data_IF_829000433305
#
_entry.id   IF_829000433305
#
_cell.length_a   1.000
_cell.length_b   1.000
_cell.length_c   1.000
_cell.angle_alpha   90.00
_cell.angle_beta   90.00
_cell.angle_gamma   90.00
#
_symmetry.space_group_name_H-M   'P 1'
#
loop_
_entity.id
_entity.type
_entity.pdbx_description
1 polymer ?
#
# COMPACT_ATOMS: atom_id res chain seq x y z
N UNK A 1 9.14 3.26 49.09
CA UNK A 1 9.28 3.80 47.33
C UNK A 1 10.10 4.69 47.13
N UNK A 2 10.92 4.66 46.65
CA UNK A 2 12.13 6.36 46.21
C UNK A 2 11.47 7.02 45.54
N UNK A 3 11.73 8.49 45.81
CA UNK A 3 11.82 9.96 44.95
C UNK A 3 12.28 9.75 43.59
N UNK A 4 12.98 8.86 43.32
CA UNK A 4 13.51 8.99 42.11
C UNK A 4 13.03 8.11 40.50
N UNK A 5 11.57 7.95 41.23
CA UNK A 5 10.32 7.17 40.13
C UNK A 5 9.74 8.47 40.02
N UNK A 6 9.73 9.50 40.17
CA UNK A 6 8.82 10.86 40.05
C UNK A 6 9.21 11.54 38.98
N UNK A 7 10.79 11.95 38.55
CA UNK A 7 11.40 12.64 37.79
C UNK A 7 11.22 11.88 36.03
N UNK A 8 10.76 10.77 35.92
CA UNK A 8 11.45 9.87 35.08
C UNK A 8 9.77 9.76 33.83
N UNK A 9 8.54 10.88 34.31
CA UNK A 9 7.41 11.04 33.97
C UNK A 9 7.37 12.60 33.03
N UNK A 10 8.07 13.57 33.47
CA UNK A 10 8.34 14.81 32.72
C UNK A 10 9.02 15.05 31.72
N UNK A 11 10.41 14.30 31.62
CA UNK A 11 11.10 14.24 30.48
C UNK A 11 11.22 13.52 29.36
N UNK A 12 10.42 12.32 29.56
CA UNK A 12 10.09 11.30 28.10
C UNK A 12 8.88 12.37 27.36
N UNK A 13 8.33 13.47 27.93
CA UNK A 13 7.02 13.40 27.65
C UNK A 13 7.81 14.84 26.52
N UNK A 14 8.57 15.17 27.44
CA UNK A 14 8.48 17.13 26.74
C UNK A 14 9.88 16.74 25.39
N UNK A 15 10.95 16.15 25.59
CA UNK A 15 11.96 15.89 25.00
C UNK A 15 11.90 14.76 23.41
N UNK A 16 11.04 14.80 22.43
CA UNK A 16 10.89 14.43 21.40
C UNK A 16 9.62 14.03 20.72
N UNK A 17 8.62 14.14 21.87
CA UNK A 17 7.43 13.86 20.59
C UNK A 17 6.89 14.15 19.78
N UNK A 18 6.11 14.23 18.62
CA UNK A 18 5.75 15.20 17.24
C UNK A 18 4.77 16.22 18.26
N UNK A 19 4.28 16.98 17.72
CA UNK A 19 3.40 18.38 17.87
C UNK A 19 2.02 17.73 18.24
N UNK A 20 1.93 16.39 17.94
CA UNK A 20 0.31 16.08 17.66
C UNK A 20 0.55 15.12 18.69
N UNK A 21 0.82 14.57 19.58
CA UNK A 21 1.36 13.44 20.69
C UNK A 21 1.68 14.61 22.15
N UNK A 22 1.29 16.00 22.24
CA UNK A 22 1.51 16.41 23.57
C UNK A 22 -0.03 16.54 24.07
N UNK A 23 0.23 15.35 25.11
CA UNK A 23 -0.27 15.20 26.43
C UNK A 23 -0.38 16.38 27.14
N UNK A 24 -0.76 16.96 27.34
CA UNK A 24 -1.50 17.67 28.48
C UNK A 24 -2.49 17.18 29.48
N UNK A 25 -1.21 15.87 30.32
CA UNK A 25 -1.95 15.03 31.27
C UNK A 25 -1.28 15.60 33.01
N UNK A 26 -2.34 16.35 33.04
CA UNK A 26 -2.02 16.95 34.68
C UNK A 26 -1.55 16.17 35.08
N UNK A 27 0.07 16.38 35.68
CA UNK A 27 0.57 15.50 36.48
C UNK A 27 0.13 15.17 38.40
N UNK A 28 -1.14 14.86 38.41
CA UNK A 28 -1.48 14.38 40.08
C UNK A 28 -1.31 13.03 40.06
N UNK A 29 -0.29 13.20 41.41
CA UNK A 29 0.68 12.72 41.63
C UNK A 29 -0.21 11.01 41.83
N UNK A 30 -0.93 10.15 41.47
CA UNK A 30 -1.72 8.70 41.26
C UNK A 30 -2.11 8.55 40.59
N UNK A 31 -2.78 8.99 39.59
CA UNK A 31 -3.32 8.51 38.19
C UNK A 31 -2.20 7.68 37.34
N UNK A 32 -2.89 6.53 37.33
CA UNK A 32 -2.43 5.56 36.32
C UNK A 32 -2.81 6.33 35.28
N UNK A 33 -1.73 5.92 33.99
CA UNK A 33 -1.59 6.50 32.68
C UNK A 33 -2.68 5.72 32.27
N UNK A 34 -4.02 6.27 31.24
CA UNK A 34 -4.67 5.57 30.28
C UNK A 34 -3.84 4.84 29.71
N UNK A 35 -4.54 3.47 29.41
CA UNK A 35 -3.72 2.17 28.29
C UNK A 35 -3.83 2.87 26.94
N UNK A 36 -4.33 3.15 26.11
CA UNK A 36 -4.75 3.87 25.06
C UNK A 36 -3.07 5.05 24.89
N UNK A 37 -3.15 5.87 25.70
CA UNK A 37 -1.94 6.48 26.09
C UNK A 37 -1.00 5.32 25.79
N UNK A 38 -0.94 4.84 26.63
CA UNK A 38 0.13 3.87 26.75
C UNK A 38 0.91 2.72 25.43
N UNK A 39 -0.54 2.79 24.86
CA UNK A 39 -0.63 1.83 23.57
C UNK A 39 -0.22 3.18 22.30
N UNK A 40 -0.63 4.30 22.60
CA UNK A 40 0.06 5.04 21.46
C UNK A 40 1.54 5.60 21.29
N UNK A 41 2.18 5.19 22.49
CA UNK A 41 3.48 5.67 22.76
C UNK A 41 4.43 4.70 22.32
N UNK A 42 3.75 3.18 22.78
CA UNK A 42 4.48 2.09 21.93
C UNK A 42 4.51 2.14 20.45
N UNK A 43 3.25 2.47 20.16
CA UNK A 43 3.40 2.59 18.12
C UNK A 43 4.19 3.72 18.05
N UNK A 44 4.05 4.63 17.93
CA UNK A 44 5.29 5.91 18.17
C UNK A 44 6.80 5.60 18.48
N UNK A 45 7.26 4.87 19.32
CA UNK A 45 8.49 4.31 19.70
C UNK A 45 8.96 3.36 18.49
N UNK A 46 8.11 2.40 18.35
CA UNK A 46 8.19 1.44 17.51
C UNK A 46 9.06 2.18 16.09
N UNK A 47 8.23 3.71 15.84
CA UNK A 47 8.17 4.08 14.16
C UNK A 47 9.94 4.86 14.71
N UNK A 48 10.40 5.20 15.53
CA UNK A 48 11.40 5.94 15.75
C UNK A 48 12.45 6.04 16.61
N UNK A 49 12.81 4.53 16.38
CA UNK A 49 13.86 4.03 17.08
C UNK A 49 14.09 4.17 18.62
N UNK A 50 12.93 3.70 19.22
CA UNK A 50 13.49 3.77 20.54
C UNK A 50 12.88 2.59 21.14
N UNK A 51 13.51 1.34 20.75
CA UNK A 51 13.56 0.41 21.63
C UNK A 51 13.70 0.37 23.10
N UNK A 52 14.50 1.07 23.82
CA UNK A 52 14.43 1.47 25.51
C UNK A 52 13.07 1.87 25.58
N UNK A 53 12.11 2.56 24.94
CA UNK A 53 11.29 3.68 25.20
C UNK A 53 10.42 2.23 26.05
N UNK A 54 10.36 1.17 24.42
CA UNK A 54 8.96 -0.15 24.15
C UNK A 54 9.21 -0.75 25.23
N UNK A 55 10.28 -1.29 25.98
CA UNK A 55 10.90 -1.89 27.16
C UNK A 55 10.01 -1.38 28.56
N UNK A 56 10.24 -0.38 28.90
CA UNK A 56 9.84 0.36 29.71
C UNK A 56 8.21 0.52 29.68
N UNK A 57 7.66 0.35 28.88
CA UNK A 57 6.27 0.96 28.77
C UNK A 57 5.79 -0.63 28.37
N UNK A 58 5.94 -1.31 28.07
CA UNK A 58 6.02 -2.96 27.82
C UNK A 58 5.85 -3.04 29.34
N UNK A 59 6.80 -3.06 30.40
CA UNK A 59 7.35 -3.53 32.03
C UNK A 59 5.72 -2.91 32.83
N UNK A 60 5.38 -1.38 31.92
CA UNK A 60 4.51 -0.50 32.99
C UNK A 60 3.20 -1.18 32.40
N UNK A 61 2.65 -1.29 31.29
CA UNK A 61 1.87 -2.31 31.00
C UNK A 61 2.07 -3.46 31.54
N UNK A 62 2.32 -4.70 31.65
CA UNK A 62 2.56 -5.65 31.97
C UNK A 62 2.37 -5.66 33.63
N UNK A 63 2.55 -4.81 34.16
CA UNK A 63 1.77 -4.25 35.60
C UNK A 63 1.40 -3.75 36.17
N UNK A 64 0.29 -3.01 35.25
CA UNK A 64 -0.99 -2.04 35.42
C UNK A 64 -2.07 -3.04 34.77
N UNK A 65 -1.81 -2.71 33.65
CA UNK A 65 -2.69 -3.98 32.84
C UNK A 65 -2.04 -5.61 32.22
N UNK A 66 -2.44 -6.49 33.04
CA UNK A 66 -2.08 -7.42 32.30
C UNK A 66 -2.86 -8.35 31.26
N UNK A 67 -3.72 -8.45 31.29
CA UNK A 67 -4.74 -8.36 30.10
C UNK A 67 -4.31 -7.88 29.18
N UNK A 68 -4.81 -6.79 28.72
CA UNK A 68 -4.21 -5.82 28.17
C UNK A 68 -3.04 -6.54 27.20
N UNK A 69 -1.95 -6.70 28.38
CA UNK A 69 -0.32 -6.87 27.93
C UNK A 69 -0.92 -8.45 26.90
N UNK A 70 -1.35 -9.26 27.46
CA UNK A 70 -1.33 -10.96 26.79
C UNK A 70 -2.21 -10.78 25.54
N UNK A 71 -2.74 -9.35 25.58
CA UNK A 71 -4.29 -9.83 24.44
C UNK A 71 -3.42 -8.72 23.38
N UNK A 72 -2.48 -8.25 23.42
CA UNK A 72 -1.37 -7.04 22.47
C UNK A 72 -0.26 -8.03 22.63
N UNK A 73 0.07 -9.32 22.83
CA UNK A 73 1.00 -10.53 22.54
C UNK A 73 2.21 -9.80 23.14
N UNK A 74 2.55 -9.48 24.24
CA UNK A 74 3.07 -8.26 24.66
C UNK A 74 3.89 -7.22 24.24
N UNK A 75 2.78 -6.53 23.25
CA UNK A 75 3.65 -5.54 22.54
C UNK A 75 4.44 -6.10 21.61
N UNK A 76 5.54 -7.75 21.33
CA UNK A 76 6.21 -7.45 20.90
C UNK A 76 6.70 -7.27 19.14
N UNK A 77 5.52 -6.96 18.35
CA UNK A 77 5.67 -6.01 17.41
C UNK A 77 5.60 -5.15 17.24
N UNK A 78 5.63 -4.16 17.87
CA UNK A 78 6.25 -2.63 18.38
C UNK A 78 7.79 -3.14 18.44
N UNK A 79 8.41 -3.83 19.29
CA UNK A 79 9.45 -4.18 19.53
C UNK A 79 10.33 -4.66 18.54
N UNK A 80 9.86 -5.12 17.73
CA UNK A 80 10.72 -5.46 16.62
C UNK A 80 10.70 -4.81 15.55
N UNK A 81 9.59 -3.93 15.42
CA UNK A 81 9.62 -2.73 14.95
C UNK A 81 10.80 -1.75 14.89
N UNK A 82 10.92 -1.56 16.41
CA UNK A 82 11.73 -0.49 16.90
C UNK A 82 13.24 -0.98 16.50
N UNK A 83 13.24 -2.20 16.58
CA UNK A 83 14.48 -2.71 16.46
C UNK A 83 15.24 -2.55 14.61
N UNK A 84 13.88 -3.05 13.78
CA UNK A 84 14.52 -2.66 12.11
C UNK A 84 14.38 -1.20 11.89
N UNK A 85 13.53 -0.41 12.86
CA UNK A 85 13.93 0.99 12.45
C UNK A 85 15.44 1.31 13.33
N UNK A 86 15.66 0.50 13.89
CA UNK A 86 17.20 0.77 14.60
C UNK A 86 18.50 0.46 13.97
N UNK A 87 18.28 -0.32 12.71
CA UNK A 87 18.92 -1.13 11.92
C UNK A 87 19.36 -1.91 12.46
N UNK A 88 19.11 -2.70 13.44
CA UNK A 88 18.93 -4.45 14.11
C UNK A 88 17.62 -5.04 12.95
N UNK A 89 17.97 -5.04 11.91
CA UNK A 89 17.08 -5.52 11.07
C UNK A 89 16.82 -7.00 11.12
N UNK A 90 17.73 -7.91 11.42
CA UNK A 90 17.45 -9.33 11.49
C UNK A 90 17.25 -9.72 12.46
N UNK A 91 17.32 -8.84 13.78
CA UNK A 91 17.26 -9.34 15.01
C UNK A 91 15.26 -9.23 15.28
N UNK A 92 14.86 -7.84 14.29
CA UNK A 92 13.26 -7.49 14.50
C UNK A 92 13.06 -8.44 13.39
N UNK A 93 13.36 -8.83 12.31
CA UNK A 93 12.57 -10.05 11.57
C UNK A 93 12.49 -11.34 12.28
N UNK A 94 13.58 -11.79 12.90
CA UNK A 94 13.48 -13.17 13.86
C UNK A 94 12.65 -13.34 14.76
N UNK A 95 12.24 -11.84 15.41
CA UNK A 95 11.34 -11.60 16.70
C UNK A 95 10.14 -11.90 15.42
N UNK A 96 9.61 -11.16 14.85
CA UNK A 96 8.51 -11.14 13.81
C UNK A 96 7.99 -12.79 13.66
N UNK A 97 9.25 -13.66 13.20
CA UNK A 97 9.09 -15.12 13.13
C UNK A 97 8.38 -15.68 13.89
N UNK A 98 8.81 -15.05 15.08
CA UNK A 98 8.38 -16.44 16.16
C UNK A 98 6.91 -16.20 16.42
N UNK A 99 6.86 -14.52 16.51
CA UNK A 99 5.23 -14.19 16.53
C UNK A 99 4.15 -14.56 15.38
N UNK A 100 4.68 -14.83 14.32
CA UNK A 100 4.18 -15.81 13.26
C UNK A 100 3.49 -17.05 13.76
N UNK A 101 5.07 -17.85 14.12
CA UNK A 101 4.50 -19.41 14.85
C UNK A 101 3.84 -19.45 15.80
N UNK A 102 4.24 -18.38 16.68
CA UNK A 102 3.48 -18.79 18.07
C UNK A 102 2.07 -18.08 18.04
N UNK A 103 1.55 -17.59 17.57
CA UNK A 103 0.13 -16.41 17.77
C UNK A 103 -0.66 -16.60 16.63
N UNK A 104 -1.78 -17.38 16.61
CA UNK A 104 -2.36 -17.51 15.06
C UNK A 104 -3.45 -15.78 15.29
N UNK A 105 -4.29 -16.04 16.48
CA UNK A 105 -5.11 -14.89 16.83
C UNK A 105 -4.89 -13.58 16.31
N UNK A 106 -3.41 -13.56 16.53
CA UNK A 106 -2.90 -11.90 16.27
C UNK A 106 -2.26 -11.48 14.82
N UNK A 107 -2.34 -12.30 14.14
CA UNK A 107 -1.88 -12.18 12.82
C UNK A 107 -1.91 -10.76 12.02
N UNK A 108 -3.09 -10.21 12.32
CA UNK A 108 -3.82 -8.64 11.80
C UNK A 108 -2.47 -7.88 11.98
N UNK A 109 -2.09 -7.67 13.17
CA UNK A 109 -1.60 -6.65 13.90
C UNK A 109 0.07 -7.20 13.21
N UNK A 110 0.51 -8.28 13.27
CA UNK A 110 1.46 -8.82 12.95
C UNK A 110 1.45 -8.44 11.56
N UNK A 111 1.01 -8.90 10.38
CA UNK A 111 0.44 -7.84 9.03
C UNK A 111 1.10 -6.73 8.71
N UNK A 112 0.39 -6.31 9.58
CA UNK A 112 0.31 -4.72 9.46
C UNK A 112 1.38 -4.22 9.72
N UNK A 113 2.26 -4.57 11.04
CA UNK A 113 3.37 -4.56 11.32
C UNK A 113 4.55 -4.65 10.30
N UNK A 114 4.70 -5.68 9.98
CA UNK A 114 5.43 -6.57 8.65
C UNK A 114 5.13 -5.88 7.72
N UNK A 115 4.42 -5.09 7.03
CA UNK A 115 4.02 -4.42 6.11
C UNK A 115 4.73 -2.52 6.18
N UNK A 116 4.67 -1.92 7.26
CA UNK A 116 5.00 -0.99 7.41
C UNK A 116 7.07 -1.21 7.53
N UNK A 117 7.35 -2.41 7.79
CA UNK A 117 8.86 -2.58 8.31
C UNK A 117 9.57 -2.78 7.07
N UNK A 118 8.35 -3.77 6.24
CA UNK A 118 8.91 -3.73 4.95
C UNK A 118 9.06 -2.25 3.81
N UNK A 119 7.94 -1.84 3.92
CA UNK A 119 8.20 -0.62 3.31
C UNK A 119 9.32 0.68 3.57
N UNK A 120 9.63 0.72 4.92
CA UNK A 120 10.64 1.06 5.92
C UNK A 120 12.26 0.65 5.09
N UNK A 121 12.40 -0.51 5.50
CA UNK A 121 13.54 -1.12 4.49
C UNK A 121 13.85 -1.00 3.15
N UNK A 122 12.41 -1.09 2.09
CA UNK A 122 12.63 -0.95 0.78
C UNK A 122 13.05 0.59 0.46
N UNK A 123 12.67 1.45 0.90
CA UNK A 123 12.69 2.67 1.32
C UNK A 123 14.03 3.51 1.54
N UNK A 124 14.56 2.43 2.69
CA UNK A 124 16.02 2.54 2.77
C UNK A 124 17.23 2.41 2.13
N UNK A 125 17.31 1.82 1.00
CA UNK A 125 17.91 1.38 -0.43
C UNK A 125 19.21 0.89 0.28
N UNK A 126 18.74 0.06 1.23
CA UNK A 126 20.19 -1.19 1.69
C UNK A 126 20.07 -2.23 1.13
N UNK A 127 20.93 -2.72 0.45
CA UNK A 127 20.53 -4.00 -0.24
C UNK A 127 20.72 -5.25 0.68
N UNK A 128 20.92 -4.98 1.81
CA UNK A 128 21.58 -6.24 2.89
C UNK A 128 20.22 -6.57 3.58
N UNK A 129 19.64 -5.50 4.07
CA UNK A 129 18.03 -5.47 4.86
C UNK A 129 17.18 -5.81 4.08
N UNK A 130 17.35 -5.11 2.11
CA UNK A 130 16.31 -5.42 0.86
C UNK A 130 16.60 -7.38 1.13
N UNK A 131 18.12 -7.84 1.19
CA UNK A 131 18.22 -9.67 1.20
C UNK A 131 17.79 -10.20 2.60
N UNK A 132 17.65 -9.39 3.60
CA UNK A 132 17.08 -9.97 4.64
C UNK A 132 15.35 -9.92 5.00
N UNK A 133 14.49 -9.10 4.26
CA UNK A 133 13.72 -8.89 4.00
C UNK A 133 13.07 -10.02 3.27
N UNK A 134 13.63 -9.83 1.89
CA UNK A 134 13.23 -11.12 0.74
C UNK A 134 13.53 -12.35 1.34
N UNK A 135 14.41 -13.22 2.14
CA UNK A 135 14.81 -13.96 3.10
C UNK A 135 13.59 -14.24 3.77
N UNK A 136 13.28 -13.91 4.93
CA UNK A 136 11.82 -13.40 5.76
C UNK A 136 10.37 -13.71 5.25
N UNK A 137 10.17 -13.19 4.05
CA UNK A 137 9.07 -13.32 3.56
C UNK A 137 9.08 -14.69 2.86
N UNK A 138 10.30 -15.13 2.02
CA UNK A 138 10.30 -16.39 1.34
C UNK A 138 10.05 -17.83 2.32
N UNK A 139 11.13 -17.57 3.35
CA UNK A 139 10.78 -18.45 4.41
C UNK A 139 9.29 -18.30 5.43
N UNK A 140 8.28 -17.27 5.19
CA UNK A 140 7.21 -16.85 5.45
C UNK A 140 6.14 -17.89 4.55
N UNK A 141 6.51 -17.53 3.17
CA UNK A 141 5.65 -18.23 2.81
C UNK A 141 5.58 -19.71 2.05
N UNK A 142 7.27 -20.11 2.26
CA UNK A 142 7.15 -21.45 2.16
C UNK A 142 6.89 -22.23 3.26
N UNK A 143 7.53 -21.74 4.39
CA UNK A 143 6.86 -22.73 5.47
C UNK A 143 5.73 -22.82 6.38
N UNK A 144 5.00 -21.57 6.24
CA UNK A 144 3.98 -21.33 6.88
C UNK A 144 2.54 -21.05 6.13
N UNK A 145 2.66 -20.93 4.45
CA UNK A 145 1.65 -20.38 3.78
C UNK A 145 1.43 -18.92 3.81
N UNK A 146 1.97 -18.16 4.65
CA UNK A 146 1.86 -16.86 4.46
C UNK A 146 2.46 -16.30 3.59
N UNK A 147 1.42 -16.02 2.42
CA UNK A 147 1.20 -14.89 1.04
C UNK A 147 1.55 -13.34 1.56
N UNK A 148 1.07 -12.41 2.88
CA UNK A 148 0.22 -11.90 3.02
C UNK A 148 1.78 -10.91 3.15
N UNK A 149 2.60 -11.14 3.70
CA UNK A 149 4.25 -10.59 3.53
C UNK A 149 4.89 -10.62 2.22
N UNK A 150 4.87 -11.31 1.52
CA UNK A 150 4.92 -11.77 0.15
C UNK A 150 4.63 -10.93 -0.62
N UNK A 151 3.53 -10.52 -0.78
CA UNK A 151 2.46 -9.22 -1.38
C UNK A 151 3.02 -7.92 -1.24
N UNK A 152 3.10 -7.80 0.23
CA UNK A 152 3.56 -6.32 0.55
C UNK A 152 5.05 -6.30 0.08
N UNK A 153 5.93 -6.77 0.18
CA UNK A 153 7.15 -7.14 -0.06
C UNK A 153 6.82 -6.85 -1.97
N UNK A 154 6.30 -7.55 -2.54
CA UNK A 154 6.05 -7.39 -4.14
C UNK A 154 5.56 -6.18 -4.46
N UNK A 155 4.62 -5.49 -3.99
CA UNK A 155 4.21 -4.23 -3.96
C UNK A 155 4.98 -3.30 -3.79
N UNK A 156 6.27 -2.91 -2.71
CA UNK A 156 7.04 -2.39 -2.35
C UNK A 156 8.22 -2.12 -3.52
N UNK A 157 8.44 -3.23 -3.77
CA UNK A 157 9.58 -3.82 -4.77
C UNK A 157 9.16 -3.22 -6.06
N UNK A 158 8.30 -3.78 -6.56
CA UNK A 158 7.79 -3.25 -8.47
C UNK A 158 6.94 -1.87 -8.15
N UNK A 159 6.32 -1.19 -7.06
CA UNK A 159 6.15 0.58 -7.37
C UNK A 159 7.92 1.09 -7.04
N UNK A 160 8.76 0.84 -6.77
CA UNK A 160 10.33 1.14 -6.66
C UNK A 160 10.79 1.44 -8.32
N UNK A 161 11.56 2.81 -8.81
CA UNK A 161 12.14 2.93 -9.51
C UNK A 161 13.45 2.62 -9.63
N UNK A 162 13.91 1.59 -8.69
CA UNK A 162 15.06 0.88 -8.63
C UNK A 162 15.29 -0.29 -9.35
N UNK A 163 15.62 -0.68 -10.37
CA UNK A 163 15.71 -1.95 -10.99
C UNK A 163 16.21 -2.63 -10.27
N UNK A 164 16.97 -2.71 -9.41
CA UNK A 164 17.31 -4.14 -8.97
C UNK A 164 16.05 -4.83 -7.83
N UNK A 165 15.20 -3.98 -7.61
CA UNK A 165 14.01 -4.34 -6.48
C UNK A 165 13.07 -4.56 -7.71
N UNK A 166 12.66 -4.54 -8.56
CA UNK A 166 11.75 -4.76 -9.59
C UNK A 166 11.95 -5.88 -10.10
N UNK A 167 13.16 -6.51 -10.36
CA UNK A 167 14.19 -7.90 -10.38
C UNK A 167 13.64 -9.12 -9.53
N UNK A 168 13.51 -8.39 -7.76
CA UNK A 168 13.42 -8.86 -7.03
C UNK A 168 11.65 -8.84 -7.32
N UNK A 169 11.25 -8.23 -7.30
CA UNK A 169 9.88 -8.13 -7.71
C UNK A 169 9.35 -9.51 -8.29
N UNK A 170 9.49 -9.30 -10.01
CA UNK A 170 10.07 -10.55 -10.42
C UNK A 170 9.97 -11.96 -10.04
N UNK A 171 10.93 -12.54 -9.35
CA UNK A 171 11.53 -13.33 -8.24
C UNK A 171 10.59 -14.12 -7.76
N UNK A 172 10.07 -13.11 -6.78
CA UNK A 172 8.79 -13.30 -5.85
C UNK A 172 7.94 -14.23 -6.25
N UNK A 173 7.24 -13.38 -7.59
CA UNK A 173 6.17 -14.23 -8.43
C UNK A 173 6.27 -15.37 -8.66
N UNK A 174 7.65 -15.55 -9.70
CA UNK A 174 8.41 -16.88 -10.23
C UNK A 174 8.22 -18.00 -8.82
N UNK A 175 9.21 -17.28 -7.39
CA UNK A 175 8.42 -18.54 -6.41
C UNK A 175 7.55 -18.32 -6.12
N UNK A 176 6.14 -17.73 -6.33
CA UNK A 176 5.53 -17.84 -5.44
C UNK A 176 4.09 -17.21 -6.10
N UNK A 177 3.81 -18.45 -7.42
CA UNK A 177 3.16 -18.37 -8.26
C UNK A 177 1.14 -18.30 -7.55
N UNK A 178 1.09 -18.11 -6.40
CA UNK A 178 -0.18 -18.07 -5.39
C UNK A 178 -0.39 -16.43 -5.66
N UNK A 179 0.53 -15.56 -5.45
CA UNK A 179 0.74 -14.19 -5.57
C UNK A 179 -0.56 -13.65 -6.69
N UNK A 180 -0.05 -14.33 -7.82
CA UNK A 180 -1.25 -13.68 -8.71
C UNK A 180 -2.64 -13.62 -8.80
N UNK A 181 -3.03 -14.00 -8.03
CA UNK A 181 -4.57 -14.38 -7.30
C UNK A 181 -5.17 -12.76 -6.84
N UNK A 182 -3.68 -12.70 -5.64
CA UNK A 182 -3.45 -11.85 -4.38
C UNK A 182 -3.70 -10.25 -5.18
N UNK A 183 -2.49 -10.59 -6.36
CA UNK A 183 -2.24 -8.75 -6.93
C UNK A 183 -3.43 -8.46 -8.17
N UNK A 184 -4.40 -9.50 -8.28
CA UNK A 184 -5.44 -8.63 -9.14
C UNK A 184 -6.25 -7.77 -8.27
N UNK A 185 -6.24 -8.21 -7.02
CA UNK A 185 -6.86 -6.76 -6.02
C UNK A 185 -6.33 -5.78 -5.79
N UNK A 186 -5.30 -5.93 -5.91
CA UNK A 186 -4.04 -4.83 -5.32
C UNK A 186 -4.00 -3.90 -7.18
N UNK A 187 -4.00 -4.47 -7.98
CA UNK A 187 -3.86 -3.80 -9.18
C UNK A 187 -4.55 -2.33 -9.27
N UNK A 188 -5.98 -2.51 -9.26
CA UNK A 188 -6.69 -1.09 -9.07
C UNK A 188 -6.27 -0.30 -7.90
N UNK A 189 -6.01 -0.54 -7.17
CA UNK A 189 -5.22 0.54 -6.05
C UNK A 189 -4.06 1.11 -6.63
N UNK A 190 -3.26 0.38 -7.27
CA UNK A 190 -1.65 0.86 -7.95
C UNK A 190 -2.10 1.29 -9.03
N UNK A 191 -2.85 1.36 -10.20
CA UNK A 191 -3.01 2.43 -11.11
C UNK A 191 -3.61 3.59 -10.73
N UNK A 192 -4.87 3.43 -9.74
CA UNK A 192 -5.06 4.60 -9.67
C UNK A 192 -4.40 5.38 -8.90
N UNK A 193 -3.48 5.25 -8.05
CA UNK A 193 -2.26 5.33 -7.23
C UNK A 193 -1.36 6.11 -8.25
N UNK A 194 -1.00 5.54 -9.51
CA UNK A 194 0.30 5.87 -10.40
C UNK A 194 -0.37 7.25 -11.18
N UNK A 195 -2.09 6.40 -11.74
CA UNK A 195 -2.95 7.63 -12.61
C UNK A 195 -3.06 9.22 -11.54
N UNK A 196 -3.00 9.07 -10.53
CA UNK A 196 -2.86 10.19 -9.72
C UNK A 196 -1.84 11.05 -9.19
N UNK A 197 -0.52 10.09 -9.26
CA UNK A 197 0.54 10.27 -8.77
C UNK A 197 1.41 11.28 -10.53
N UNK A 198 0.92 10.82 -11.52
CA UNK A 198 1.75 11.00 -12.88
C UNK A 198 2.43 9.82 -13.30
N UNK A 199 2.80 9.12 -12.45
CA UNK A 199 3.14 8.14 -12.70
C UNK A 199 3.77 6.79 -14.13
N UNK A 200 3.88 7.42 -14.93
CA UNK A 200 3.46 6.81 -16.69
C UNK A 200 4.67 5.56 -16.65
N UNK A 201 5.22 5.42 -16.23
CA UNK A 201 6.58 4.34 -15.93
C UNK A 201 5.49 3.40 -14.91
N UNK A 202 5.29 3.49 -14.17
CA UNK A 202 4.48 2.41 -13.13
C UNK A 202 3.31 1.52 -14.14
N UNK A 203 2.38 3.05 -14.72
CA UNK A 203 1.16 2.48 -15.48
C UNK A 203 1.58 1.36 -16.51
N UNK A 204 2.74 1.68 -17.00
CA UNK A 204 3.56 0.63 -18.45
C UNK A 204 3.58 -0.36 -17.99
N UNK A 205 4.64 -0.53 -16.39
CA UNK A 205 5.20 -1.47 -15.92
C UNK A 205 3.78 -2.57 -15.64
N UNK A 206 2.80 -2.06 -15.14
CA UNK A 206 1.44 -2.74 -14.22
C UNK A 206 0.94 -3.27 -15.89
N UNK A 207 0.72 -2.03 -16.96
CA UNK A 207 0.33 -2.64 -17.89
C UNK A 207 1.21 -4.55 -18.66
N UNK A 208 2.38 -4.28 -18.58
CA UNK A 208 2.87 -5.38 -18.90
C UNK A 208 2.91 -6.51 -17.99
N UNK A 209 2.79 -6.58 -16.68
CA UNK A 209 2.77 -7.01 -15.66
C UNK A 209 1.35 -8.01 -16.37
N UNK A 210 0.35 -6.97 -16.83
CA UNK A 210 -1.33 -7.67 -16.82
C UNK A 210 -1.17 -8.22 -18.13
N UNK A 211 -0.13 -7.85 -18.79
CA UNK A 211 -0.42 -9.12 -21.18
C UNK A 211 0.36 -9.96 -20.28
N UNK A 212 1.51 -10.01 -19.38
CA UNK A 212 2.44 -11.37 -19.30
C UNK A 212 1.40 -12.31 -18.53
N UNK A 213 0.78 -11.91 -17.29
CA UNK A 213 -0.17 -12.97 -16.74
C UNK A 213 -1.73 -13.48 -17.35
N UNK A 214 -1.92 -12.57 -18.08
CA UNK A 214 -2.98 -12.40 -18.69
C UNK A 214 -4.41 -12.49 -17.82
N UNK A 215 -4.15 -11.26 -17.38
CA UNK A 215 -5.20 -10.50 -16.20
C UNK A 215 -6.13 -9.71 -16.71
N UNK A 216 -6.31 -10.19 -18.28
CA UNK A 216 -7.53 -9.19 -19.11
C UNK A 216 -8.47 -8.58 -18.82
N UNK A 217 -9.27 -9.02 -17.51
CA UNK A 217 -10.71 -7.60 -16.93
C UNK A 217 -9.71 -6.77 -16.18
N UNK A 218 -8.15 -6.48 -16.35
CA UNK A 218 -7.68 -5.61 -15.62
C UNK A 218 -6.80 -4.65 -16.90
N UNK A 219 -6.77 -5.57 -17.91
CA UNK A 219 -6.38 -4.30 -19.47
C UNK A 219 -7.10 -2.75 -19.42
N UNK A 220 -8.49 -2.87 -19.10
CA UNK A 220 -9.36 -2.01 -18.92
C UNK A 220 -9.11 -0.80 -17.92
N UNK A 221 -8.77 -1.10 -17.35
CA UNK A 221 -8.23 -0.25 -15.49
C UNK A 221 -7.57 0.81 -16.52
N UNK A 222 -5.98 0.31 -16.61
CA UNK A 222 -4.53 0.51 -16.59
C UNK A 222 -5.03 1.26 -18.19
N UNK A 223 -5.10 0.94 -18.59
CA UNK A 223 -5.65 1.90 -19.85
C UNK A 223 -5.81 3.08 -20.52
N UNK A 224 -7.71 3.14 -19.43
CA UNK A 224 -8.42 4.49 -19.18
C UNK A 224 -7.17 5.55 -18.42
N UNK A 225 -5.95 5.31 -18.09
CA UNK A 225 -5.85 5.96 -17.01
C UNK A 225 -4.38 7.05 -17.73
N UNK A 226 -3.95 6.33 -19.06
CA UNK A 226 -2.87 6.49 -19.58
C UNK A 226 -3.02 8.18 -20.07
N UNK A 227 -2.55 9.39 -20.05
CA UNK A 227 -3.30 10.41 -20.21
C UNK A 227 -2.85 10.80 -21.26
N UNK A 228 -1.63 10.63 -21.90
CA UNK A 228 -1.28 11.06 -23.19
C UNK A 228 -1.99 10.59 -24.47
N UNK A 229 -2.27 11.27 -25.50
CA UNK A 229 -3.38 11.31 -26.72
C UNK A 229 -2.65 9.82 -27.67
N UNK A 230 -1.32 9.78 -27.80
CA UNK A 230 -0.75 8.91 -28.43
C UNK A 230 -1.10 7.41 -27.49
N UNK A 231 -0.62 7.49 -26.64
CA UNK A 231 -0.68 6.16 -25.69
C UNK A 231 -1.58 5.51 -25.61
N UNK A 232 -3.11 6.41 -25.55
CA UNK A 232 -4.61 6.16 -25.59
C UNK A 232 -4.98 5.38 -26.81
N UNK A 233 -4.51 5.93 -27.65
CA UNK A 233 -4.97 5.56 -29.27
C UNK A 233 -4.16 4.54 -29.51
N UNK A 234 -3.07 4.03 -28.60
CA UNK A 234 -1.89 2.99 -29.32
C UNK A 234 -2.70 1.96 -28.45
N UNK A 235 -3.06 2.22 -27.26
CA UNK A 235 -4.02 1.42 -26.05
C UNK A 235 -5.60 1.38 -26.97
N UNK A 236 -6.06 1.81 -27.51
CA UNK A 236 -7.38 1.22 -28.03
C UNK A 236 -6.97 0.59 -29.54
N UNK A 237 -5.96 0.91 -29.91
CA UNK A 237 -5.25 0.09 -31.22
C UNK A 237 -4.91 -1.48 -30.53
N UNK A 238 -4.42 -1.68 -29.60
CA UNK A 238 -4.03 -2.62 -28.91
C UNK A 238 -5.03 -3.66 -28.11
N UNK A 239 -6.11 -2.51 -27.10
CA UNK A 239 -7.39 -4.01 -27.06
C UNK A 239 -8.17 -4.08 -28.45
N UNK A 240 -8.43 -3.24 -29.57
CA UNK A 240 -8.79 -4.15 -30.90
C UNK A 240 -8.23 -5.35 -31.12
N UNK A 241 -6.51 -4.85 -31.11
CA UNK A 241 -6.26 -6.46 -31.74
C UNK A 241 -6.12 -7.65 -30.80
N UNK A 242 -6.51 -6.95 -29.58
CA UNK A 242 -6.23 -8.47 -28.79
C UNK A 242 -7.63 -9.03 -27.97
N UNK A 243 -8.77 -7.70 -28.84
CA UNK A 243 -9.39 -8.52 -28.88
C UNK A 243 -10.48 -7.79 -27.15
N UNK A 244 -9.90 -7.32 -26.67
CA UNK A 244 -10.16 -6.59 -25.34
C UNK A 244 -11.39 -5.38 -25.67
N UNK A 245 -12.98 -6.22 -24.79
CA UNK A 245 -13.39 -4.61 -25.10
C UNK A 245 -13.40 -3.90 -24.26
N UNK A 246 -13.26 -2.35 -24.28
CA UNK A 246 -13.74 -1.88 -23.64
C UNK A 246 -14.66 -0.90 -22.80
N UNK A 247 -14.42 -0.66 -21.85
CA UNK A 247 -15.56 -0.20 -20.97
C UNK A 247 -16.23 1.22 -21.25
N UNK A 248 -17.68 1.48 -21.34
CA UNK A 248 -18.13 2.38 -21.47
C UNK A 248 -17.63 3.53 -20.99
N UNK A 249 -16.96 3.40 -19.52
CA UNK A 249 -16.33 4.69 -19.09
C UNK A 249 -14.69 4.84 -19.71
N UNK A 250 -13.80 3.82 -20.23
CA UNK A 250 -12.98 4.32 -20.98
C UNK A 250 -13.05 4.74 -22.26
N UNK A 251 -13.94 4.53 -23.11
CA UNK A 251 -14.32 5.17 -24.56
C UNK A 251 -14.93 6.75 -24.54
N UNK A 252 -15.83 7.00 -22.73
CA UNK A 252 -15.75 8.32 -22.80
C UNK A 252 -14.81 8.85 -22.42
N UNK A 253 -14.44 8.59 -21.42
CA UNK A 253 -12.89 9.32 -20.88
C UNK A 253 -11.95 9.67 -22.27
N UNK A 254 -11.65 8.60 -23.34
CA UNK A 254 -10.75 8.67 -24.59
C UNK A 254 -11.90 9.95 -25.39
N UNK A 255 -12.53 10.22 -25.05
CA UNK A 255 -13.35 10.87 -26.32
C UNK A 255 -13.32 12.59 -25.64
N UNK A 256 -13.22 12.58 -23.83
CA UNK A 256 -13.07 13.50 -23.84
C UNK A 256 -11.51 14.24 -23.92
N UNK A 257 -10.71 13.41 -23.51
CA UNK A 257 -9.44 13.01 -24.17
C UNK A 257 -8.92 14.32 -25.51
N UNK A 258 -9.98 13.44 -26.24
CA UNK A 258 -9.83 13.83 -27.37
C UNK A 258 -10.23 15.30 -27.93
N UNK A 259 -11.91 15.37 -27.19
CA UNK A 259 -12.20 16.22 -27.26
C UNK A 259 -11.28 17.98 -26.62
N UNK A 260 -10.68 17.76 -25.38
CA UNK A 260 -9.78 18.15 -24.98
C UNK A 260 -8.69 18.66 -25.65
N UNK A 261 -7.81 17.80 -26.36
CA UNK A 261 -7.24 18.05 -27.88
C UNK A 261 -7.61 18.47 -28.82
N UNK A 262 -8.30 19.16 -28.96
CA UNK A 262 -9.15 19.22 -30.16
C UNK A 262 -9.00 18.45 -31.69
N UNK A 263 -8.92 17.04 -31.44
CA UNK A 263 -9.14 16.18 -32.52
C UNK A 263 -10.60 15.59 -33.09
N UNK A 264 -10.65 15.13 -33.58
CA UNK A 264 -11.36 14.75 -34.13
C UNK A 264 -11.74 13.38 -33.34
N UNK A 265 -12.85 12.58 -33.21
CA UNK A 265 -13.24 11.18 -32.39
C UNK A 265 -13.06 10.30 -33.87
N UNK A 266 -12.32 9.03 -33.80
CA UNK A 266 -12.51 8.16 -34.88
C UNK A 266 -13.61 7.42 -35.18
N UNK A 267 -14.26 7.23 -36.22
CA UNK A 267 -15.18 6.36 -36.65
C UNK A 267 -15.98 5.35 -36.01
N UNK A 268 -14.52 4.31 -35.70
CA UNK A 268 -14.45 2.93 -34.97
C UNK A 268 -14.98 3.05 -33.95
N UNK A 269 -14.72 4.20 -33.11
CA UNK A 269 -14.57 4.37 -31.50
C UNK A 269 -15.75 5.21 -30.98
N UNK A 270 -16.80 5.67 -32.09
CA UNK A 270 -18.16 6.14 -31.81
C UNK A 270 -18.95 5.18 -32.56
N UNK A 271 -18.47 4.07 -32.83
CA UNK A 271 -19.11 2.83 -33.45
C UNK A 271 -19.19 1.62 -31.80
N UNK A 272 -18.15 2.36 -31.21
CA UNK A 272 -17.55 1.55 -30.09
C UNK A 272 -18.85 2.02 -28.79
N UNK A 273 -19.03 3.37 -29.06
CA UNK A 273 -19.99 4.42 -27.76
C UNK A 273 -21.26 3.92 -28.24
N UNK A 274 -21.81 4.09 -29.33
CA UNK A 274 -23.29 4.27 -30.02
C UNK A 274 -23.49 2.65 -30.66
N UNK A 275 -22.65 2.18 -30.85
CA UNK A 275 -22.94 0.77 -31.60
C UNK A 275 -22.77 0.60 -32.82
N UNK A 276 -23.16 -0.46 -33.57
CA UNK A 276 -22.81 -0.54 -35.35
C UNK A 276 -23.99 0.18 -36.51
N UNK A 277 -24.81 0.82 -35.69
CA UNK A 277 -25.74 1.71 -36.66
C UNK A 277 -26.36 2.95 -35.24
N UNK A 278 -25.77 4.58 -35.80
CA UNK A 278 -27.12 4.99 -35.12
C UNK A 278 -28.43 4.60 -35.04
N UNK A 279 -29.12 5.25 -33.94
CA UNK A 279 -30.05 4.92 -33.86
C UNK A 279 -31.09 5.55 -35.44
N UNK A 280 -32.29 4.58 -36.24
CA UNK A 280 -32.47 5.24 -36.99
C UNK A 280 -33.64 6.68 -36.29
N UNK A 281 -33.43 7.32 -35.79
CA UNK A 281 -33.82 8.46 -35.43
C UNK A 281 -34.11 9.31 -36.71
N UNK A 282 -35.26 9.24 -37.16
CA UNK A 282 -35.71 10.89 -37.93
C UNK A 282 -34.70 12.00 -37.40
N UNK A 283 -34.22 12.63 -38.64
CA UNK A 283 -33.86 13.91 -38.70
C UNK A 283 -34.80 14.67 -37.73
N UNK A 284 -33.87 15.21 -36.65
CA UNK A 284 -34.60 15.74 -35.38
C UNK A 284 -34.88 16.88 -36.41
N UNK A 285 -36.41 17.83 -36.59
CA UNK A 285 -36.85 19.23 -37.20
C UNK A 285 -35.92 20.23 -36.04
N UNK A 286 -34.83 20.95 -37.18
CA UNK A 286 -34.10 22.45 -36.03
C UNK A 286 -35.39 23.09 -35.77
N UNK A 287 -34.77 23.70 -34.48
CA UNK A 287 -35.59 23.88 -33.56
C UNK A 287 -35.76 25.37 -34.19
N UNK A 288 -37.80 25.96 -34.32
CA UNK A 288 -37.83 26.99 -34.74
C UNK A 288 -37.45 28.13 -33.99
N UNK A 289 -36.56 28.47 -33.73
CA UNK A 289 -36.18 30.06 -33.43
C UNK A 289 -36.91 30.94 -33.67
N UNK A 290 -37.90 31.64 -33.32
CA UNK A 290 -38.96 32.58 -33.77
C UNK A 290 -38.02 33.81 -32.82
N UNK A 291 -37.11 34.51 -33.52
CA UNK A 291 -36.90 35.30 -32.72
C UNK A 291 -38.03 36.79 -32.53
N UNK A 292 -38.78 37.09 -31.43
CA UNK A 292 -39.40 38.19 -31.34
C UNK A 292 -38.46 39.52 -31.58
N UNK A 293 -38.48 40.08 -32.65
CA UNK A 293 -37.98 41.72 -32.62
C UNK A 293 -39.10 42.66 -31.70
#
# INVERSE_FOLDING_TARGET
MSLRQTYWYSRILTSGLPPTCQFNLPCAMNVQPPFAVLQQLCAWAGKSDQVGVIHKVQKLIQKIYPDEYHQHLGFKYYHASALCYAGDVREGLEELTQLYSSQPQGQKKIKDTVTFIIYHIINSNNEDHEKLVFNFVNNLAVGQGQLSPALSLWCACFSSSLYRLQVMSEVLLERHPGLIRMLERKLDNMVRRAAWDGDDELLHRILQLTLHYKLSKKISSVTSDIGDLHGADETIKFAQRVGVRLTPSTVQRFLALLNHHRRPAPLYLLALKYGPSPPKTSVPKPPKFKYKF
#
